data_IF_359087649805
#
_entry.id   IF_359087649805
#
_cell.length_a   1.000
_cell.length_b   1.000
_cell.length_c   1.000
_cell.angle_alpha   90.00
_cell.angle_beta   90.00
_cell.angle_gamma   90.00
#
_symmetry.space_group_name_H-M   'P 1'
#
loop_
_entity.id
_entity.type
_entity.pdbx_description
1 polymer ?
#
# COMPACT_ATOMS: atom_id res chain seq x y z
N UNK A 1 -26.00 -8.26 2.32
CA UNK A 1 -25.29 -7.24 2.28
C UNK A 1 -23.54 -7.18 2.16
N UNK A 2 -23.49 -5.72 1.77
CA UNK A 2 -21.36 -6.12 1.11
C UNK A 2 -21.13 -6.12 2.55
N UNK A 3 -19.91 -6.44 2.60
CA UNK A 3 -19.24 -5.99 3.93
C UNK A 3 -18.13 -5.10 3.75
N UNK A 4 -18.27 -4.82 2.64
CA UNK A 4 -18.03 -3.04 2.37
C UNK A 4 -18.65 -2.24 1.20
N UNK A 5 -19.77 -1.54 1.93
CA UNK A 5 -20.61 -0.88 1.06
C UNK A 5 -20.50 0.34 0.48
N UNK A 6 -18.86 1.13 0.83
CA UNK A 6 -18.49 1.86 0.13
C UNK A 6 -16.92 1.36 -0.25
N UNK A 7 -16.51 1.72 -1.35
CA UNK A 7 -15.13 1.87 -1.90
C UNK A 7 -14.62 2.67 -2.75
N UNK A 8 -13.46 2.80 -2.10
CA UNK A 8 -11.84 3.87 -2.67
C UNK A 8 -11.40 2.98 -4.01
N UNK A 9 -11.27 3.76 -4.88
CA UNK A 9 -10.12 3.63 -6.05
C UNK A 9 -9.57 4.22 -6.30
N UNK A 10 -8.25 3.91 -6.22
CA UNK A 10 -6.46 4.49 -6.69
C UNK A 10 -5.94 4.14 -7.36
N UNK A 11 -5.36 4.93 -8.45
CA UNK A 11 -4.46 3.72 -9.70
C UNK A 11 -2.68 4.46 -9.44
N UNK A 12 -2.07 3.71 -9.52
CA UNK A 12 -0.96 4.48 -9.91
C UNK A 12 -0.54 5.51 -11.24
N UNK A 13 -0.19 6.44 -11.12
CA UNK A 13 0.17 7.16 -12.64
C UNK A 13 0.24 6.37 -13.51
N UNK A 14 0.89 5.17 -13.86
CA UNK A 14 0.89 4.76 -15.20
C UNK A 14 -0.24 4.67 -16.09
N UNK A 15 -0.29 3.81 -17.43
CA UNK A 15 -1.40 4.13 -18.26
C UNK A 15 -2.03 2.77 -18.14
N UNK A 16 -1.16 1.45 -17.84
CA UNK A 16 -2.49 0.55 -17.33
C UNK A 16 -3.42 0.49 -16.50
N UNK A 17 -2.72 1.15 -15.32
CA UNK A 17 -3.39 1.22 -14.04
C UNK A 17 -4.46 2.77 -14.45
N UNK A 18 -4.23 3.46 -15.29
CA UNK A 18 -5.10 4.14 -15.39
C UNK A 18 -6.59 3.83 -16.41
N UNK A 19 -5.94 2.75 -17.31
CA UNK A 19 -7.00 2.47 -18.23
C UNK A 19 -8.14 1.57 -17.15
N UNK A 20 -7.48 1.02 -16.40
CA UNK A 20 -8.39 -0.02 -15.49
C UNK A 20 -9.04 0.39 -14.58
N UNK A 21 -8.25 1.66 -13.92
CA UNK A 21 -8.96 2.90 -13.28
C UNK A 21 -10.98 3.69 -14.27
N UNK A 22 -10.07 3.36 -15.13
CA UNK A 22 -11.45 3.87 -16.27
C UNK A 22 -12.19 2.25 -16.37
N UNK A 23 -12.14 1.63 -16.69
CA UNK A 23 -12.76 0.22 -16.82
C UNK A 23 -13.71 -0.10 -15.25
N UNK A 24 -12.99 -0.36 -14.02
CA UNK A 24 -13.63 -0.09 -13.11
C UNK A 24 -15.10 1.01 -12.67
N UNK A 25 -14.49 2.24 -12.66
CA UNK A 25 -15.38 3.57 -12.93
C UNK A 25 -16.87 3.21 -13.91
N UNK A 26 -16.46 2.86 -14.86
CA UNK A 26 -17.67 2.31 -16.00
C UNK A 26 -19.23 1.28 -14.99
N UNK A 27 -18.81 0.57 -14.19
CA UNK A 27 -19.47 -0.48 -13.89
C UNK A 27 -19.37 -0.18 -12.07
N UNK A 28 -18.58 0.31 -11.54
CA UNK A 28 -18.57 0.66 -10.05
C UNK A 28 -18.71 1.97 -9.47
N UNK A 29 -19.50 2.61 -8.71
CA UNK A 29 -19.59 3.98 -8.15
C UNK A 29 -18.23 3.35 -6.83
N UNK A 30 -17.58 4.85 -6.92
CA UNK A 30 -16.57 4.88 -5.68
C UNK A 30 -16.24 5.78 -5.33
N UNK A 31 -16.06 5.47 -4.00
CA UNK A 31 -16.15 7.06 -2.93
C UNK A 31 -14.75 7.53 -2.58
N UNK A 32 -15.00 9.06 -2.25
CA UNK A 32 -13.47 9.41 -1.70
C UNK A 32 -12.88 8.79 -0.37
N UNK A 33 -11.67 8.19 -0.44
CA UNK A 33 -10.89 7.40 0.04
C UNK A 33 -11.55 7.65 1.63
N UNK A 34 -11.58 8.83 2.28
CA UNK A 34 -11.96 9.55 3.63
C UNK A 34 -13.58 8.62 4.19
N UNK A 35 -14.14 8.61 2.80
CA UNK A 35 -15.98 7.99 2.94
C UNK A 35 -15.70 6.09 2.61
N UNK A 36 -14.42 5.88 2.38
CA UNK A 36 -14.21 3.90 1.98
C UNK A 36 -14.37 3.62 3.70
N UNK A 37 -14.45 2.25 3.36
CA UNK A 37 -14.71 1.36 3.92
C UNK A 37 -13.43 -0.31 3.73
N UNK A 38 -13.51 0.16 2.42
CA UNK A 38 -12.53 -0.82 1.53
C UNK A 38 -11.37 0.36 0.42
N UNK A 39 -10.39 0.06 0.56
CA UNK A 39 -9.65 1.17 -1.09
C UNK A 39 -9.06 -0.21 -2.20
N UNK A 40 -9.38 0.29 -2.98
CA UNK A 40 -9.10 -0.78 -4.25
C UNK A 40 -7.48 0.21 -4.75
N UNK A 41 -6.62 -0.94 -4.90
CA UNK A 41 -5.37 -0.22 -5.37
C UNK A 41 -4.70 -0.95 -6.62
N UNK A 42 -4.74 -0.17 -7.67
CA UNK A 42 -4.90 -0.51 -9.09
C UNK A 42 -3.03 -0.09 -9.43
N UNK A 43 -2.33 -0.97 -9.75
CA UNK A 43 -0.53 -1.00 -9.47
C UNK A 43 -0.04 -2.19 -9.63
N UNK A 44 1.57 -1.54 -8.70
CA UNK A 44 2.33 -2.94 -8.24
C UNK A 44 2.18 -2.91 -6.72
N UNK A 45 3.09 -3.79 -6.78
CA UNK A 45 3.50 -4.01 -5.15
C UNK A 45 4.35 -2.64 -4.35
N UNK A 46 5.03 -1.89 -4.93
CA UNK A 46 5.43 -0.62 -4.56
C UNK A 46 4.47 0.14 -4.21
N UNK A 47 3.22 0.57 -4.67
CA UNK A 47 2.03 1.32 -5.51
C UNK A 47 1.27 0.89 -4.12
N UNK A 48 1.09 0.26 -3.72
CA UNK A 48 0.34 -0.50 -2.45
C UNK A 48 1.08 -0.18 -1.15
N UNK A 49 2.77 -0.84 -1.47
CA UNK A 49 3.18 -0.53 0.37
C UNK A 49 3.26 1.61 0.26
N UNK A 50 3.24 2.34 -0.70
CA UNK A 50 2.99 3.43 -0.89
C UNK A 50 1.29 4.08 0.44
N UNK A 51 0.23 3.63 -0.82
CA UNK A 51 -0.82 3.48 0.32
C UNK A 51 -1.02 2.61 1.51
N UNK A 52 -0.12 1.79 1.84
CA UNK A 52 -0.06 1.15 3.45
C UNK A 52 0.51 1.92 4.51
N UNK A 53 1.65 2.81 4.01
CA UNK A 53 2.49 3.46 4.81
C UNK A 53 1.78 4.80 4.42
N UNK A 54 0.76 5.78 3.78
CA UNK A 54 0.29 6.35 3.81
C UNK A 54 -1.23 6.30 5.19
N UNK A 55 -1.62 5.34 4.84
CA UNK A 55 -2.55 4.50 5.96
C UNK A 55 -2.23 4.77 7.55
N UNK A 56 -0.89 4.18 7.14
CA UNK A 56 -0.37 3.59 8.35
C UNK A 56 0.12 5.43 8.91
N UNK A 57 0.46 6.49 8.50
CA UNK A 57 0.84 7.44 9.22
C UNK A 57 -0.44 8.23 9.50
N UNK A 58 -1.24 7.89 8.22
CA UNK A 58 -3.01 8.69 8.97
C UNK A 58 -3.62 7.65 10.14
N UNK A 59 -2.95 6.79 10.87
CA UNK A 59 -3.75 5.84 11.59
C UNK A 59 -4.98 5.47 11.27
N UNK A 60 -5.05 5.32 10.01
CA UNK A 60 -6.30 4.77 9.19
C UNK A 60 -6.34 3.20 9.27
N UNK A 61 -7.00 2.25 10.12
CA UNK A 61 -7.37 0.93 9.66
C UNK A 61 -8.37 0.63 8.22
N UNK A 62 -8.10 1.15 7.25
CA UNK A 62 -8.28 0.64 6.06
C UNK A 62 -8.18 -0.28 5.29
N UNK A 63 -9.36 -1.31 4.98
CA UNK A 63 -8.17 -2.53 4.37
C UNK A 63 -7.87 -2.21 3.01
N UNK A 64 -6.53 -2.59 2.24
CA UNK A 64 -6.35 -2.44 0.77
C UNK A 64 -6.50 -3.65 -0.05
N UNK A 65 -7.26 -3.84 -0.96
CA UNK A 65 -6.92 -4.78 -2.03
C UNK A 65 -6.54 -4.35 -3.41
N UNK A 66 -5.25 -4.97 -3.77
CA UNK A 66 -4.52 -4.60 -4.36
C UNK A 66 -4.57 -5.86 -5.93
N UNK A 67 -4.92 -4.68 -6.99
CA UNK A 67 -4.51 -5.24 -8.02
C UNK A 67 -3.67 -4.89 -9.47
N UNK A 68 -3.01 -6.51 -9.73
CA UNK A 68 -1.49 -5.78 -10.28
C UNK A 68 -1.65 -5.66 -11.80
N UNK A 69 -1.12 -4.41 -12.20
CA UNK A 69 -1.44 -4.10 -13.81
C UNK A 69 0.33 -4.45 -14.50
N UNK A 70 1.13 -4.89 -13.83
CA UNK A 70 2.53 -4.84 -14.59
C UNK A 70 3.11 -6.83 -13.96
N UNK A 71 4.08 -6.45 -13.56
CA UNK A 71 4.94 -7.51 -13.98
C UNK A 71 4.31 -8.41 -12.67
N UNK A 72 4.08 -9.37 -12.24
CA UNK A 72 3.92 -10.21 -11.14
C UNK A 72 4.39 -9.93 -9.67
N UNK A 73 3.43 -9.28 -9.22
CA UNK A 73 3.75 -9.04 -7.55
C UNK A 73 3.85 -10.28 -6.41
N UNK A 74 4.26 -9.75 -5.05
CA UNK A 74 3.88 -10.90 -3.98
C UNK A 74 2.32 -10.19 -3.26
N UNK A 75 2.25 -8.96 -3.32
CA UNK A 75 1.27 -8.36 -2.11
C UNK A 75 -0.36 -8.49 -3.26
N UNK A 76 0.19 -8.54 -4.65
CA UNK A 76 -1.04 -8.28 -4.91
C UNK A 76 -2.32 -9.36 -5.80
N UNK A 77 -3.12 -8.99 -5.92
CA UNK A 77 -4.09 -9.96 -6.92
C UNK A 77 -3.76 -9.46 -8.64
N UNK A 78 -4.42 -10.42 -9.28
CA UNK A 78 -4.17 -10.25 -10.90
C UNK A 78 -5.60 -9.36 -10.74
N UNK A 79 -5.02 -8.42 -11.85
CA UNK A 79 -6.00 -8.07 -12.95
C UNK A 79 -7.09 -8.73 -12.71
N UNK A 80 -8.81 -8.19 -12.34
CA UNK A 80 -9.63 -8.77 -13.44
C UNK A 80 -10.73 -7.95 -13.25
N UNK A 81 -11.47 -7.63 -14.03
CA UNK A 81 -12.52 -6.44 -13.95
C UNK A 81 -13.78 -7.20 -13.07
N UNK A 82 -13.90 -8.13 -13.70
CA UNK A 82 -14.62 -8.64 -13.48
C UNK A 82 -15.35 -9.16 -12.02
N UNK A 83 -16.27 -9.18 -11.26
CA UNK A 83 -17.17 -10.16 -10.06
C UNK A 83 -16.21 -9.15 -9.07
N UNK A 84 -15.82 -7.72 -8.73
CA UNK A 84 -15.02 -7.59 -8.16
C UNK A 84 -15.40 -7.27 -6.76
N UNK A 85 -16.87 -7.27 -6.39
CA UNK A 85 -17.61 -7.24 -4.84
C UNK A 85 -17.75 -8.71 -4.56
N UNK A 86 -17.77 -9.91 -5.24
CA UNK A 86 -17.37 -11.15 -4.83
C UNK A 86 -16.06 -11.85 -4.62
N UNK A 87 -15.26 -10.99 -5.24
CA UNK A 87 -13.80 -11.15 -4.55
C UNK A 87 -13.46 -10.82 -3.63
N UNK A 88 -14.14 -9.58 -3.24
CA UNK A 88 -13.73 -8.55 -2.64
C UNK A 88 -14.05 -9.16 -0.88
N UNK A 89 -15.47 -9.92 -1.31
CA UNK A 89 -15.85 -10.57 -0.08
C UNK A 89 -15.54 -11.88 0.52
N UNK A 90 -15.08 -12.48 -0.98
CA UNK A 90 -14.10 -13.72 -0.52
C UNK A 90 -12.56 -13.30 -0.07
N UNK A 91 -12.05 -12.21 -0.46
CA UNK A 91 -11.04 -12.07 0.17
C UNK A 91 -10.42 -12.18 2.00
N UNK A 92 -9.37 -13.34 1.59
CA UNK A 92 -8.82 -13.30 3.24
C UNK A 92 -7.69 -12.10 3.28
N UNK A 93 -8.60 -11.35 4.79
CA UNK A 93 -7.65 -10.14 5.05
C UNK A 93 -6.22 -10.85 6.03
N UNK A 94 -5.31 -10.34 5.38
CA UNK A 94 -3.94 -10.63 6.16
C UNK A 94 -3.57 -8.82 6.74
N UNK A 95 -3.45 -8.88 8.02
CA UNK A 95 -2.61 -7.86 9.01
C UNK A 95 -1.29 -7.99 8.73
N UNK A 96 -0.79 -6.90 8.42
CA UNK A 96 0.93 -6.70 8.41
C UNK A 96 1.03 -5.87 9.45
N UNK A 97 2.43 -6.09 10.33
CA UNK A 97 2.82 -5.54 11.44
C UNK A 97 3.95 -4.88 11.23
N UNK A 98 3.73 -3.36 10.77
CA UNK A 98 4.93 -2.83 11.08
C UNK A 98 6.35 -2.59 11.64
N UNK A 99 7.30 -2.48 11.28
CA UNK A 99 8.65 -2.40 12.18
C UNK A 99 8.38 -0.82 12.95
N UNK A 100 8.80 -0.81 13.89
CA UNK A 100 9.01 0.62 14.26
C UNK A 100 10.22 1.03 14.66
N UNK A 101 11.28 1.67 13.89
CA UNK A 101 12.47 2.43 13.82
C UNK A 101 12.77 3.34 14.42
N UNK A 102 13.80 3.52 15.33
CA UNK A 102 14.11 4.79 16.23
C UNK A 102 15.06 5.07 15.62
N UNK A 103 15.30 6.52 15.28
CA UNK A 103 16.97 6.87 15.05
C UNK A 103 17.08 8.23 15.56
N UNK A 104 18.82 8.22 15.71
CA UNK A 104 18.86 9.27 16.44
C UNK A 104 20.31 9.77 15.57
N UNK A 105 19.91 11.02 15.71
CA UNK A 105 21.24 11.73 14.87
C UNK A 105 22.12 12.41 15.39
N UNK A 106 23.48 12.23 14.81
CA UNK A 106 24.76 13.27 15.74
C UNK A 106 24.40 14.55 16.27
N UNK A 107 23.29 15.12 15.76
CA UNK A 107 22.77 16.25 17.02
C UNK A 107 21.92 16.23 18.00
N UNK A 108 21.44 14.94 18.65
CA UNK A 108 20.90 13.96 19.34
C UNK A 108 19.57 14.48 19.22
N UNK A 109 19.12 14.64 17.89
CA UNK A 109 17.63 14.96 17.12
C UNK A 109 17.10 13.67 16.99
N UNK A 110 16.04 12.57 17.83
CA UNK A 110 15.43 11.91 17.37
C UNK A 110 13.99 11.84 16.62
N UNK A 111 14.00 10.35 15.61
CA UNK A 111 12.69 10.32 14.78
C UNK A 111 12.07 9.11 15.32
N UNK A 112 11.16 8.39 14.91
CA UNK A 112 10.33 7.35 15.16
C UNK A 112 9.66 7.26 13.50
N UNK A 113 9.86 5.98 13.17
CA UNK A 113 8.67 5.96 11.66
C UNK A 113 8.76 4.51 11.28
N UNK A 114 7.46 4.12 10.86
CA UNK A 114 7.16 2.80 10.49
C UNK A 114 7.86 2.77 9.46
N UNK A 115 8.07 1.29 9.45
CA UNK A 115 8.41 0.63 8.28
C UNK A 115 7.86 -0.65 7.90
N UNK A 116 7.32 -0.76 6.50
CA UNK A 116 6.82 -2.04 6.07
C UNK A 116 7.53 -3.30 6.03
N UNK A 117 8.45 -3.11 5.19
CA UNK A 117 9.34 -4.01 4.75
C UNK A 117 10.72 -4.29 5.31
N UNK A 118 11.27 -3.15 5.09
CA UNK A 118 12.58 -2.62 5.85
C UNK A 118 12.68 -1.39 6.17
N UNK A 119 13.62 -1.06 7.18
CA UNK A 119 14.67 0.12 7.44
C UNK A 119 15.92 -0.04 6.81
N UNK A 120 16.37 0.90 5.52
CA UNK A 120 17.68 1.11 4.30
C UNK A 120 18.15 2.05 5.30
N UNK A 121 19.71 2.22 5.37
CA UNK A 121 20.33 3.18 5.45
C UNK A 121 21.02 2.91 3.91
N UNK A 122 21.15 4.68 3.53
CA UNK A 122 21.89 4.98 1.74
C UNK A 122 22.85 5.79 2.62
N UNK A 123 24.57 5.48 1.78
CA UNK A 123 25.61 6.16 2.37
C UNK A 123 25.47 7.18 1.85
N UNK A 124 25.68 8.50 1.95
CA UNK A 124 25.66 10.28 1.14
C UNK A 124 26.62 10.01 -0.02
N UNK A 125 28.09 9.24 0.74
CA UNK A 125 29.17 9.25 0.12
C UNK A 125 29.59 7.78 -0.33
N UNK A 126 31.04 7.83 -1.57
CA UNK A 126 31.05 6.38 -1.76
C UNK A 126 32.50 5.82 -1.04
N UNK A 127 32.49 6.09 0.57
CA UNK A 127 33.12 6.11 1.45
C UNK A 127 32.76 4.57 2.31
N UNK A 128 33.77 3.85 2.97
CA UNK A 128 32.78 2.73 3.83
C UNK A 128 32.31 3.18 4.78
N UNK A 129 31.67 2.57 5.26
CA UNK A 129 30.41 2.69 6.94
C UNK A 129 31.10 1.73 7.83
N UNK A 130 31.62 2.14 8.98
CA UNK A 130 31.31 0.92 9.92
C UNK A 130 29.91 0.79 10.30
N UNK A 131 29.91 -0.21 10.69
CA UNK A 131 28.49 -0.72 11.37
C UNK A 131 28.50 -1.69 12.77
N UNK A 132 28.17 -1.36 13.58
CA UNK A 132 27.71 -2.05 14.82
C UNK A 132 25.82 -2.42 14.81
N UNK A 133 25.89 -4.41 14.47
CA UNK A 133 24.90 -4.52 14.60
C UNK A 133 24.50 -5.55 16.39
N UNK A 134 23.54 -4.85 16.86
CA UNK A 134 23.45 -5.82 18.31
C UNK A 134 21.64 -6.57 17.80
N UNK A 135 21.67 -7.53 18.16
CA UNK A 135 20.51 -8.67 17.67
C UNK A 135 19.77 -8.64 19.31
#
# INVERSE_FOLDING_TARGET
MSRFPKLALLASPGEPARKAERQLREIHEFVPIEEADAVIALGGDGFLLQLLHRLLEQRRDLPAYGMNLGTIGFLMNNWNPDDLVNRLERAKSITVMPLMATIEATSGQRFTLPAINEVSLLRETRQAAKLQIDV
#
